data_IF_727155908204
#
_entry.id   IF_727155908204
#
_cell.length_a   1.000
_cell.length_b   1.000
_cell.length_c   1.000
_cell.angle_alpha   90.00
_cell.angle_beta   90.00
_cell.angle_gamma   90.00
#
_symmetry.space_group_name_H-M   'P 1'
#
loop_
_entity.id
_entity.type
_entity.pdbx_description
1 polymer ?
#
# COMPACT_ATOMS: atom_id res chain seq x y z
N UNK A 1 -32.51 -50.93 -4.47
CA UNK A 1 -32.65 -49.70 -3.16
C UNK A 1 -31.16 -49.40 -3.68
N UNK A 2 -31.03 -48.48 -4.65
CA UNK A 2 -29.93 -48.02 -4.67
C UNK A 2 -29.83 -46.73 -4.23
N UNK A 3 -28.85 -46.91 -3.20
CA UNK A 3 -28.42 -45.06 -2.61
C UNK A 3 -27.92 -43.98 -3.22
N UNK A 4 -28.02 -42.73 -3.27
CA UNK A 4 -27.45 -41.79 -4.33
C UNK A 4 -26.00 -41.96 -3.60
N UNK A 5 -24.83 -41.79 -4.69
CA UNK A 5 -23.81 -41.05 -4.19
C UNK A 5 -23.88 -39.73 -4.20
N UNK A 6 -23.36 -39.31 -2.46
CA UNK A 6 -22.94 -38.06 -1.75
C UNK A 6 -22.25 -37.16 -3.18
N UNK A 7 -23.22 -35.96 -3.40
CA UNK A 7 -22.44 -35.13 -4.42
C UNK A 7 -21.22 -34.82 -3.92
N UNK A 8 -20.22 -34.89 -4.97
CA UNK A 8 -18.92 -33.67 -4.51
C UNK A 8 -19.17 -32.38 -4.68
N UNK A 9 -18.71 -31.95 -3.38
CA UNK A 9 -18.83 -30.78 -2.69
C UNK A 9 -17.79 -29.88 -3.57
N UNK A 10 -18.73 -29.01 -4.86
CA UNK A 10 -17.16 -28.23 -5.68
C UNK A 10 -16.29 -27.78 -4.90
N UNK A 11 -14.67 -27.73 -4.75
CA UNK A 11 -14.14 -27.40 -4.34
C UNK A 11 -14.04 -25.89 -5.04
N UNK A 12 -14.62 -24.97 -3.92
CA UNK A 12 -14.56 -24.06 -4.40
C UNK A 12 -13.44 -22.84 -4.65
N UNK A 13 -12.48 -23.27 -6.01
CA UNK A 13 -11.33 -22.56 -5.95
C UNK A 13 -11.31 -21.32 -5.82
N UNK A 14 -11.12 -20.63 -4.50
CA UNK A 14 -11.00 -19.53 -3.95
C UNK A 14 -9.89 -18.42 -4.77
N UNK A 15 -10.25 -18.03 -6.29
CA UNK A 15 -9.47 -17.52 -7.25
C UNK A 15 -9.29 -15.96 -6.76
N UNK A 16 -9.98 -15.32 -5.55
CA UNK A 16 -9.50 -14.15 -4.87
C UNK A 16 -8.66 -14.39 -3.91
N UNK A 17 -8.45 -15.86 -3.86
CA UNK A 17 -7.55 -15.55 -2.17
C UNK A 17 -6.13 -14.90 -2.24
N UNK A 18 -5.15 -14.36 -3.17
CA UNK A 18 -4.77 -13.01 -2.66
C UNK A 18 -5.07 -11.22 -2.32
N UNK A 19 -6.31 -11.23 -3.44
CA UNK A 19 -6.44 -9.17 -2.79
C UNK A 19 -7.69 -9.82 -1.64
N UNK A 20 -8.03 -10.91 -1.21
CA UNK A 20 -8.99 -11.04 -0.50
C UNK A 20 -7.61 -11.37 1.26
N UNK A 21 -6.63 -11.69 1.28
CA UNK A 21 -5.26 -11.28 2.02
C UNK A 21 -4.70 -10.11 1.67
N UNK A 22 -4.85 -9.29 1.26
CA UNK A 22 -4.66 -8.08 1.13
C UNK A 22 -5.40 -6.93 1.65
N UNK A 23 -7.24 -7.43 1.99
CA UNK A 23 -8.14 -6.97 2.06
C UNK A 23 -7.67 -6.82 3.65
N UNK A 24 -7.66 -7.97 3.78
CA UNK A 24 -7.76 -8.50 5.85
C UNK A 24 -6.23 -7.75 6.39
N UNK A 25 -5.29 -7.59 5.33
CA UNK A 25 -3.84 -7.23 5.57
C UNK A 25 -4.17 -5.67 5.78
N UNK A 26 -4.73 -4.79 5.02
CA UNK A 26 -5.37 -3.52 5.29
C UNK A 26 -5.72 -3.71 6.72
N UNK A 27 -6.79 -4.22 7.19
CA UNK A 27 -7.63 -3.89 8.11
C UNK A 27 -6.88 -3.90 9.46
N UNK A 28 -5.55 -5.96 9.48
CA UNK A 28 -5.08 -5.67 10.64
C UNK A 28 -4.15 -4.77 10.72
N UNK A 29 -3.95 -3.94 9.84
CA UNK A 29 -2.56 -3.02 9.77
C UNK A 29 -3.40 -1.82 9.84
N UNK A 30 -4.60 -1.42 10.75
CA UNK A 30 -5.53 -0.06 10.42
C UNK A 30 -5.58 0.30 9.17
N UNK A 31 -5.49 -0.33 8.36
CA UNK A 31 -5.73 0.48 7.00
C UNK A 31 -7.05 0.52 6.53
N UNK A 32 -7.62 1.26 5.36
CA UNK A 32 -8.84 1.79 4.79
C UNK A 32 -8.68 0.83 3.24
N UNK A 33 -9.37 -0.69 3.68
CA UNK A 33 -9.79 -0.72 1.81
C UNK A 33 -10.53 -0.11 1.08
N UNK A 34 -9.91 -0.49 -0.17
CA UNK A 34 -10.47 0.67 -1.37
C UNK A 34 -12.04 0.84 -1.54
N UNK A 35 -12.53 -0.92 -1.26
CA UNK A 35 -14.18 -1.22 -1.38
C UNK A 35 -14.20 -2.22 -0.48
N UNK A 36 -15.66 -2.55 0.14
CA UNK A 36 -15.91 -3.73 0.57
C UNK A 36 -15.55 -5.09 0.26
N UNK A 37 -15.50 -5.99 1.18
CA UNK A 37 -15.09 -6.95 0.36
C UNK A 37 -16.38 -8.35 -0.22
N UNK A 38 -17.45 -7.58 -0.07
CA UNK A 38 -18.66 -7.78 -0.93
C UNK A 38 -18.48 -7.64 -2.01
N UNK A 39 -17.70 -6.48 -2.78
CA UNK A 39 -17.39 -5.85 -4.31
C UNK A 39 -16.74 -7.19 -4.82
N UNK A 40 -15.70 -7.70 -4.30
CA UNK A 40 -14.78 -8.68 -4.79
C UNK A 40 -14.96 -9.12 -5.96
N UNK A 41 -15.84 -9.93 -5.71
CA UNK A 41 -16.42 -10.91 -6.90
C UNK A 41 -17.08 -9.79 -7.71
N UNK A 42 -17.65 -9.05 -7.47
CA UNK A 42 -18.66 -8.51 -8.57
C UNK A 42 -17.13 -7.60 -9.35
N UNK A 43 -16.00 -7.11 -8.75
CA UNK A 43 -15.36 -6.00 -9.27
C UNK A 43 -14.16 -7.59 -10.25
N UNK A 44 -14.15 -8.43 -9.80
CA UNK A 44 -13.24 -9.36 -10.66
C UNK A 44 -14.20 -9.91 -11.73
N UNK A 45 -15.71 -10.15 -11.38
CA UNK A 45 -16.42 -10.71 -12.87
C UNK A 45 -16.75 -8.94 -13.76
N UNK A 46 -16.52 -8.35 -13.18
CA UNK A 46 -16.50 -7.59 -14.56
C UNK A 46 -15.31 -6.26 -13.83
N UNK A 47 -14.13 -5.79 -13.95
CA UNK A 47 -13.70 -4.76 -13.40
C UNK A 47 -13.68 -3.70 -14.31
N UNK A 48 -14.54 -3.82 -15.79
CA UNK A 48 -14.21 -2.26 -16.83
C UNK A 48 -16.27 -1.26 -15.50
N UNK A 49 -16.93 -2.55 -15.22
CA UNK A 49 -18.17 -1.57 -14.54
C UNK A 49 -17.70 -1.08 -13.22
N UNK A 50 -16.14 -1.35 -12.77
CA UNK A 50 -15.87 -0.59 -11.90
C UNK A 50 -14.57 0.41 -11.93
N UNK A 51 -14.54 0.97 -13.50
CA UNK A 51 -13.02 1.59 -13.47
C UNK A 51 -13.28 2.50 -12.99
N UNK A 52 -13.81 3.31 -12.33
CA UNK A 52 -13.77 4.49 -11.77
C UNK A 52 -13.53 4.19 -10.49
N UNK A 53 -13.84 3.42 -9.62
CA UNK A 53 -13.29 3.28 -8.49
C UNK A 53 -12.14 2.52 -7.79
N UNK A 54 -11.53 2.16 -9.34
CA UNK A 54 -10.42 1.56 -9.48
C UNK A 54 -9.11 2.44 -9.93
N UNK A 55 -9.66 3.40 -10.68
CA UNK A 55 -8.49 4.27 -11.36
C UNK A 55 -7.60 4.62 -10.78
N UNK A 56 -7.63 4.76 -9.35
CA UNK A 56 -6.35 5.24 -8.84
C UNK A 56 -5.15 4.38 -8.27
N UNK A 57 -5.99 3.25 -8.25
CA UNK A 57 -5.19 2.25 -8.20
C UNK A 57 -5.02 0.85 -9.56
N UNK A 58 -5.25 1.88 -10.52
CA UNK A 58 -4.73 0.99 -12.14
C UNK A 58 -3.68 0.78 -12.07
N UNK A 59 -3.24 0.44 -13.63
CA UNK A 59 -1.64 0.27 -13.75
C UNK A 59 -1.87 1.33 -14.85
N UNK A 60 -0.76 2.28 -15.57
CA UNK A 60 -1.17 2.82 -16.60
C UNK A 60 -1.18 2.07 -17.60
N UNK A 61 -2.03 2.24 -18.43
CA UNK A 61 -1.53 1.08 -19.50
C UNK A 61 -0.56 1.50 -20.71
N UNK A 62 0.77 2.06 -20.81
CA UNK A 62 1.73 2.02 -21.52
C UNK A 62 2.67 0.64 -20.93
N UNK A 63 2.26 -0.45 -20.59
CA UNK A 63 2.90 -1.92 -20.45
C UNK A 63 1.57 -2.59 -21.16
N UNK A 64 2.61 -3.14 -22.40
CA UNK A 64 1.58 -3.63 -22.93
C UNK A 64 0.85 -5.35 -22.66
N UNK A 65 1.23 -5.34 -21.23
CA UNK A 65 0.42 -6.81 -20.70
C UNK A 65 -1.25 -6.13 -20.19
N UNK A 66 -1.91 -6.13 -21.57
CA UNK A 66 -2.68 -6.65 -21.62
C UNK A 66 -3.43 -7.51 -21.06
N UNK A 67 -3.72 -7.31 -19.70
CA UNK A 67 -3.16 -8.88 -18.76
C UNK A 67 -4.57 -8.68 -17.74
N UNK A 68 -4.87 -10.06 -16.56
CA UNK A 68 -5.92 -10.16 -16.11
C UNK A 68 -5.98 -9.14 -14.62
N UNK A 69 -4.92 -7.87 -14.89
CA UNK A 69 -4.42 -7.45 -13.76
C UNK A 69 -5.19 -5.91 -13.35
N UNK A 70 -6.53 -5.39 -14.10
CA UNK A 70 -7.08 -4.65 -13.47
C UNK A 70 -7.62 -4.31 -12.34
N UNK A 71 -8.06 -5.71 -11.82
CA UNK A 71 -8.96 -5.87 -10.60
C UNK A 71 -8.16 -5.97 -9.59
N UNK A 72 -6.45 -6.05 -9.62
CA UNK A 72 -5.70 -6.17 -8.24
C UNK A 72 -5.34 -5.28 -7.54
N UNK A 73 -6.62 -3.83 -7.54
CA UNK A 73 -6.64 -2.60 -6.83
C UNK A 73 -6.08 -2.96 -5.45
N UNK A 74 -6.00 -3.64 -4.77
CA UNK A 74 -6.58 -4.40 -3.23
C UNK A 74 -4.76 -4.67 -3.21
N UNK A 75 -3.81 -5.09 -3.84
CA UNK A 75 -2.85 -5.66 -3.65
C UNK A 75 -1.90 -4.72 -3.81
N UNK A 76 -2.43 -3.76 -5.11
CA UNK A 76 -1.64 -2.22 -5.17
C UNK A 76 -1.52 -1.24 -3.55
N UNK A 77 -2.68 -1.26 -3.44
CA UNK A 77 -3.29 -0.56 -2.06
C UNK A 77 -2.51 -1.09 -1.01
N UNK A 78 -2.42 -2.32 -0.76
CA UNK A 78 -1.46 -3.30 0.37
C UNK A 78 0.16 -2.71 -0.11
N UNK A 79 0.45 -2.63 -1.53
CA UNK A 79 2.27 -2.38 -1.62
C UNK A 79 2.20 -1.14 -1.10
N UNK A 80 1.15 -0.10 -1.65
CA UNK A 80 1.30 1.27 -1.20
C UNK A 80 1.44 1.45 0.28
N UNK A 81 0.61 0.32 1.47
CA UNK A 81 0.60 0.96 2.53
C UNK A 81 1.70 0.28 3.20
N UNK A 82 2.69 -0.42 2.71
CA UNK A 82 3.42 -0.92 3.04
C UNK A 82 4.50 0.34 2.97
N UNK A 83 5.00 1.18 1.66
CA UNK A 83 5.62 2.19 1.21
C UNK A 83 5.18 3.45 2.64
N UNK A 84 3.99 3.55 2.62
CA UNK A 84 3.75 4.49 3.67
C UNK A 84 4.37 4.11 5.42
N UNK A 85 4.08 2.90 5.64
CA UNK A 85 4.91 2.16 7.19
C UNK A 85 6.20 2.25 6.81
N UNK A 86 6.96 2.34 6.03
CA UNK A 86 8.68 2.51 5.94
C UNK A 86 8.80 4.23 6.11
N UNK A 87 8.14 5.08 5.30
CA UNK A 87 7.82 6.27 5.07
C UNK A 87 7.90 7.03 6.57
N UNK A 88 7.00 6.25 7.63
CA UNK A 88 6.93 6.52 8.89
C UNK A 88 7.92 5.90 9.56
N UNK A 89 8.23 5.37 9.79
CA UNK A 89 9.66 4.98 10.04
C UNK A 89 10.47 5.53 9.82
N UNK A 90 11.13 5.94 9.07
CA UNK A 90 11.89 6.94 8.28
C UNK A 90 11.56 8.13 8.51
N UNK A 91 10.98 8.92 8.54
CA UNK A 91 10.58 10.22 9.12
C UNK A 91 10.38 10.09 10.50
N UNK A 92 10.02 9.33 11.52
CA UNK A 92 10.66 8.82 12.77
C UNK A 92 12.06 8.84 13.20
N UNK A 93 13.11 8.57 12.03
CA UNK A 93 14.17 7.71 12.40
C UNK A 93 14.04 6.50 13.22
N UNK A 94 13.06 5.85 13.05
CA UNK A 94 12.78 4.87 14.16
C UNK A 94 13.24 3.52 13.13
N UNK A 95 14.05 2.38 13.64
CA UNK A 95 14.31 1.56 13.09
C UNK A 95 13.50 -0.03 13.82
N UNK A 96 12.94 -0.22 13.04
CA UNK A 96 12.51 -1.50 13.66
C UNK A 96 12.78 -2.55 14.23
N UNK A 97 12.84 -3.49 15.39
CA UNK A 97 13.37 -4.46 15.74
C UNK A 97 13.56 -5.84 14.85
N UNK A 98 14.60 -6.70 14.67
CA UNK A 98 14.91 -7.32 13.93
C UNK A 98 13.53 -8.39 13.72
N UNK A 99 12.75 -8.82 15.15
CA UNK A 99 11.30 -9.91 15.25
C UNK A 99 10.37 -9.10 14.61
N UNK A 100 10.22 -8.05 14.76
CA UNK A 100 9.00 -6.88 14.17
C UNK A 100 9.27 -6.93 12.85
N UNK A 101 10.23 -6.84 12.50
CA UNK A 101 10.70 -7.00 10.77
C UNK A 101 10.61 -8.31 10.33
N UNK A 102 11.12 -9.44 11.11
CA UNK A 102 11.00 -10.63 10.68
C UNK A 102 9.54 -11.38 10.36
N UNK A 103 8.85 -10.84 11.76
CA UNK A 103 7.11 -10.97 11.76
C UNK A 103 6.62 -10.67 10.04
N UNK A 104 6.90 -9.25 10.15
CA UNK A 104 6.28 -9.05 8.76
C UNK A 104 6.86 -9.15 7.47
N UNK A 105 7.46 -9.55 7.18
CA UNK A 105 8.60 -10.27 6.34
C UNK A 105 7.45 -11.50 5.97
N UNK A 106 7.77 -12.56 6.98
CA UNK A 106 6.97 -13.83 6.90
C UNK A 106 5.68 -13.39 6.28
N UNK A 107 5.00 -12.82 6.93
CA UNK A 107 4.05 -12.57 6.83
C UNK A 107 2.97 -11.93 5.23
N UNK A 108 3.98 -11.15 4.99
CA UNK A 108 4.10 -10.36 3.30
C UNK A 108 4.04 -12.15 2.27
N UNK A 109 5.72 -12.65 2.42
CA UNK A 109 5.88 -13.93 2.03
C UNK A 109 4.55 -14.56 1.88
N UNK A 110 4.35 -15.35 3.02
CA UNK A 110 3.01 -16.22 3.52
C UNK A 110 1.74 -15.94 1.99
N UNK A 111 1.60 -14.20 2.08
CA UNK A 111 0.70 -14.23 1.04
C UNK A 111 0.68 -14.67 -0.49
N UNK A 112 2.00 -14.76 -0.90
CA UNK A 112 1.79 -15.21 -2.22
C UNK A 112 2.00 -16.87 -2.05
N UNK A 113 1.67 -17.00 -3.34
CA UNK A 113 1.90 -18.71 -3.32
C UNK A 113 3.41 -19.17 -3.01
N UNK A 114 4.73 -18.96 -3.48
CA UNK A 114 5.69 -19.70 -3.60
C UNK A 114 6.61 -19.10 -1.41
N UNK A 115 5.64 -18.23 -1.14
CA UNK A 115 6.45 -17.75 0.21
C UNK A 115 6.27 -19.11 1.04
N UNK A 116 5.41 -19.63 1.06
CA UNK A 116 5.71 -21.00 2.17
C UNK A 116 6.40 -21.63 1.60
N UNK A 117 7.42 -22.24 0.47
CA UNK A 117 8.40 -23.07 0.33
C UNK A 117 9.52 -21.69 1.06
N UNK A 118 9.95 -20.29 0.45
CA UNK A 118 10.79 -19.27 0.78
C UNK A 118 10.73 -19.60 2.78
N UNK A 119 9.46 -19.82 3.51
CA UNK A 119 9.15 -19.15 4.69
C UNK A 119 9.88 -20.81 5.61
N UNK A 120 9.89 -21.90 4.82
CA UNK A 120 10.47 -23.32 4.93
C UNK A 120 11.67 -23.36 5.14
N UNK A 121 12.39 -22.40 4.05
CA UNK A 121 13.70 -22.63 3.99
C UNK A 121 14.59 -22.36 5.24
N UNK A 122 15.39 -23.81 5.77
CA UNK A 122 16.58 -23.57 6.80
C UNK A 122 17.54 -21.66 7.08
N UNK A 123 17.38 -21.27 5.37
CA UNK A 123 18.17 -20.08 5.63
C UNK A 123 17.31 -18.58 5.53
N UNK A 124 15.90 -18.88 5.82
CA UNK A 124 14.93 -17.92 6.00
C UNK A 124 15.39 -16.81 6.88
N UNK A 125 15.61 -16.80 8.10
CA UNK A 125 15.86 -16.01 9.10
C UNK A 125 17.09 -15.28 9.02
N UNK A 126 18.08 -16.13 8.57
CA UNK A 126 19.61 -15.64 8.35
C UNK A 126 19.50 -14.97 7.14
N UNK A 127 18.56 -14.89 5.94
CA UNK A 127 18.63 -14.32 4.63
C UNK A 127 17.60 -12.56 4.71
N UNK A 128 16.93 -13.18 5.92
CA UNK A 128 15.77 -11.72 6.23
C UNK A 128 16.98 -11.18 7.00
N UNK A 129 17.71 -11.27 8.21
CA UNK A 129 18.68 -10.88 9.20
C UNK A 129 19.70 -9.83 8.14
N UNK A 130 20.00 -10.80 6.84
CA UNK A 130 20.95 -9.56 5.91
C UNK A 130 20.32 -8.93 5.33
N UNK A 131 18.88 -8.86 5.49
CA UNK A 131 18.11 -8.10 4.50
C UNK A 131 17.47 -6.49 5.34
N UNK A 132 17.04 -6.80 6.74
CA UNK A 132 16.82 -5.99 7.47
C UNK A 132 18.56 -5.30 7.85
N UNK A 133 19.41 -5.61 8.13
CA UNK A 133 20.58 -5.14 8.25
C UNK A 133 21.08 -4.24 7.10
N UNK A 134 20.65 -4.51 5.74
CA UNK A 134 21.14 -4.22 4.79
C UNK A 134 20.17 -2.17 4.59
N UNK A 135 18.78 -2.54 5.10
CA UNK A 135 17.86 -2.07 4.68
C UNK A 135 17.55 -0.72 5.79
N UNK A 136 17.91 -1.38 6.95
CA UNK A 136 18.38 -0.73 7.94
C UNK A 136 19.40 -0.07 8.75
N UNK A 137 20.55 -0.45 7.72
CA UNK A 137 22.08 -0.10 8.19
C UNK A 137 22.04 1.35 8.48
N UNK A 138 21.57 2.46 8.05
CA UNK A 138 21.95 3.97 7.76
C UNK A 138 20.94 4.97 8.76
N UNK A 139 20.00 4.02 9.45
CA UNK A 139 18.82 4.35 10.43
C UNK A 139 19.67 5.19 11.47
N UNK A 140 20.95 4.48 11.64
CA UNK A 140 22.03 5.05 12.88
C UNK A 140 21.61 5.05 14.16
N UNK A 141 22.50 5.66 15.39
CA UNK A 141 22.46 5.53 16.77
C UNK A 141 21.39 6.85 17.01
N UNK A 142 20.84 7.57 15.93
CA UNK A 142 19.82 8.41 16.06
C UNK A 142 18.69 8.59 16.72
N UNK A 143 18.70 9.37 17.50
CA UNK A 143 17.43 9.37 18.54
C UNK A 143 15.75 9.98 17.91
N UNK A 144 14.74 8.81 18.21
CA UNK A 144 13.80 8.94 17.44
C UNK A 144 12.64 9.94 17.42
N UNK A 145 12.37 10.66 16.52
CA UNK A 145 12.60 12.25 16.24
C UNK A 145 10.92 12.23 15.47
N UNK A 146 10.14 12.35 16.51
CA UNK A 146 8.99 11.99 16.24
C UNK A 146 7.88 13.93 15.97
N UNK A 147 8.43 14.28 16.57
CA UNK A 147 8.25 15.97 16.55
C UNK A 147 8.59 16.68 14.99
N UNK A 148 10.09 16.12 15.05
CA UNK A 148 10.16 16.90 13.47
C UNK A 148 9.69 16.19 12.17
N UNK A 149 9.12 14.72 12.63
CA UNK A 149 8.19 14.03 11.34
C UNK A 149 6.89 14.65 11.41
N UNK A 150 6.41 15.47 12.94
CA UNK A 150 5.01 15.78 12.42
C UNK A 150 5.04 17.16 12.44
N UNK A 151 5.96 17.93 12.05
CA UNK A 151 5.89 19.33 11.39
C UNK A 151 6.37 18.81 10.02
N UNK A 152 6.66 17.74 9.27
CA UNK A 152 6.92 17.48 7.97
C UNK A 152 5.58 16.85 7.49
N UNK A 153 4.59 16.02 8.78
CA UNK A 153 3.28 16.21 8.04
C UNK A 153 2.70 16.78 7.72
N UNK A 154 2.68 17.58 8.69
CA UNK A 154 1.92 19.05 8.81
C UNK A 154 2.49 20.21 7.52
N UNK A 155 3.27 19.91 7.11
CA UNK A 155 3.76 20.90 5.68
C UNK A 155 3.23 20.03 4.62
N UNK A 156 3.16 18.78 4.57
CA UNK A 156 2.56 18.29 3.57
C UNK A 156 1.08 18.04 3.58
N UNK A 157 0.50 18.25 4.64
CA UNK A 157 -1.01 18.70 4.49
C UNK A 157 -1.81 19.38 3.04
N UNK A 158 -3.08 18.87 2.38
CA UNK A 158 -3.21 19.74 1.44
C UNK A 158 -3.89 21.11 1.95
N UNK A 159 -3.48 21.86 1.10
CA UNK A 159 -4.14 23.36 1.36
C UNK A 159 -5.60 23.82 1.61
N UNK A 160 -5.50 24.23 3.09
CA UNK A 160 -6.90 24.07 3.12
C UNK A 160 -7.56 22.86 3.98
N UNK A 161 -7.03 21.89 4.44
CA UNK A 161 -7.41 20.73 5.03
C UNK A 161 -6.95 21.12 6.47
N UNK A 162 -7.73 20.90 7.38
CA UNK A 162 -7.20 21.51 9.07
C UNK A 162 -7.74 20.08 9.77
N UNK A 163 -7.30 19.50 10.62
CA UNK A 163 -7.31 18.25 11.42
C UNK A 163 -8.31 18.59 12.07
N UNK A 164 -9.46 18.01 12.11
CA UNK A 164 -10.00 18.07 13.40
C UNK A 164 -9.91 18.44 14.58
N UNK A 165 -8.74 17.36 15.01
CA UNK A 165 -8.31 17.28 16.15
C UNK A 165 -6.42 17.63 16.25
N UNK A 166 -6.17 18.41 17.24
CA UNK A 166 -4.13 17.80 16.70
C UNK A 166 -3.49 17.20 16.64
N UNK A 167 -2.64 17.05 15.60
CA UNK A 167 -2.36 16.25 15.37
C UNK A 167 -0.93 16.04 16.24
N UNK A 168 -1.12 14.77 16.62
CA UNK A 168 -0.32 14.19 17.70
C UNK A 168 0.51 12.46 17.09
N UNK A 169 1.47 12.26 16.66
CA UNK A 169 1.83 11.30 16.07
C UNK A 169 2.67 10.65 17.45
N UNK A 170 2.65 9.38 17.22
CA UNK A 170 3.06 8.39 18.10
C UNK A 170 4.54 7.86 18.11
N UNK A 171 5.74 7.57 18.79
CA UNK A 171 6.67 6.88 18.15
C UNK A 171 6.69 5.67 17.60
N UNK A 172 5.73 4.01 17.88
CA UNK A 172 5.21 3.44 17.61
C UNK A 172 3.89 3.69 16.33
N UNK A 173 4.07 3.91 14.70
CA UNK A 173 3.04 3.72 14.02
C UNK A 173 1.89 3.06 14.21
N UNK A 174 2.13 1.82 14.49
CA UNK A 174 1.12 0.88 14.91
C UNK A 174 0.21 1.14 16.35
N UNK A 175 0.95 1.90 17.10
CA UNK A 175 -0.05 2.24 18.25
C UNK A 175 -1.33 3.44 18.21
N UNK A 176 -1.00 3.94 16.74
CA UNK A 176 -1.63 5.41 16.75
C UNK A 176 -3.13 4.92 16.32
N UNK A 177 -4.34 5.63 16.74
CA UNK A 177 -5.38 6.11 15.86
C UNK A 177 -5.66 5.58 14.99
N UNK A 178 -6.68 5.30 14.35
CA UNK A 178 -7.07 5.17 12.84
C UNK A 178 -6.95 6.38 12.23
N UNK A 179 -7.60 7.83 12.80
CA UNK A 179 -8.17 8.79 12.09
C UNK A 179 -6.52 9.67 12.31
N UNK A 180 -5.48 9.79 13.16
CA UNK A 180 -4.24 10.16 12.74
C UNK A 180 -3.21 9.16 11.62
N UNK A 181 -3.59 8.38 11.72
CA UNK A 181 -3.06 7.37 10.73
C UNK A 181 -3.57 7.99 9.48
N UNK A 182 -4.61 8.44 8.72
CA UNK A 182 -5.22 8.60 7.96
C UNK A 182 -4.69 10.16 7.32
N UNK A 183 -4.81 10.99 8.74
CA UNK A 183 -4.04 12.10 8.48
C UNK A 183 -2.22 11.92 8.16
N UNK A 184 -2.16 11.25 8.76
CA UNK A 184 -0.78 10.56 8.21
C UNK A 184 -0.12 10.28 6.68
N UNK A 185 -1.05 9.76 6.48
CA UNK A 185 -1.36 8.99 5.12
C UNK A 185 -1.79 9.86 4.18
N UNK A 186 -2.63 10.69 4.23
CA UNK A 186 -2.95 11.53 2.99
C UNK A 186 -1.55 12.74 3.24
N UNK A 187 -0.56 13.08 4.27
CA UNK A 187 0.60 13.70 3.69
C UNK A 187 1.66 12.87 2.79
N UNK A 188 1.71 11.78 2.99
CA UNK A 188 2.15 10.81 2.53
C UNK A 188 1.90 10.61 1.00
N UNK A 189 0.23 10.50 1.23
CA UNK A 189 0.66 10.62 -0.69
C UNK A 189 0.54 11.79 -1.65
N UNK A 190 0.05 13.26 -0.50
CA UNK A 190 0.85 14.37 -0.76
C UNK A 190 1.92 14.75 -1.34
N UNK A 191 3.13 14.15 -0.26
CA UNK A 191 4.27 13.90 -0.46
C UNK A 191 4.89 13.43 -1.74
N UNK A 192 4.01 12.59 -2.20
CA UNK A 192 4.34 11.54 -3.23
C UNK A 192 4.10 11.69 -4.65
N UNK A 193 3.19 12.70 -4.48
CA UNK A 193 2.76 13.79 -5.81
C UNK A 193 2.95 14.66 -5.90
N UNK A 194 4.17 15.52 -5.00
CA UNK A 194 4.76 16.89 -5.22
C UNK A 194 6.06 16.40 -6.54
N UNK A 195 6.72 15.58 -6.50
CA UNK A 195 7.91 15.18 -7.19
C UNK A 195 7.13 15.31 -8.79
N UNK A 196 6.00 14.42 -8.63
CA UNK A 196 5.31 13.72 -9.88
C UNK A 196 5.11 14.47 -10.94
N UNK A 197 3.72 15.75 -9.99
CA UNK A 197 3.55 17.15 -10.67
C UNK A 197 4.29 18.16 -10.95
N UNK A 198 5.67 17.78 -10.19
CA UNK A 198 6.47 18.97 -10.70
C UNK A 198 6.92 18.68 -12.10
N UNK A 199 7.50 17.36 -12.51
CA UNK A 199 8.10 16.41 -13.66
C UNK A 199 7.17 16.93 -14.96
N UNK A 200 5.78 16.27 -14.50
CA UNK A 200 4.75 16.29 -15.54
C UNK A 200 4.92 17.97 -16.28
N UNK A 201 4.93 19.17 -15.08
CA UNK A 201 4.86 20.48 -15.28
C UNK A 201 5.99 20.84 -16.29
N UNK A 202 7.23 20.43 -15.54
CA UNK A 202 8.21 20.67 -16.43
C UNK A 202 8.52 20.38 -17.42
N UNK A 203 7.68 18.90 -18.37
CA UNK A 203 7.96 18.61 -19.53
C UNK A 203 6.82 19.30 -20.48
N UNK A 204 6.00 19.58 -19.93
CA UNK A 204 4.82 20.42 -20.72
C UNK A 204 5.46 21.53 -21.19
N UNK A 205 6.24 22.74 -20.24
CA UNK A 205 7.06 23.57 -20.69
C UNK A 205 7.99 23.29 -21.81
N UNK A 206 8.62 21.94 -21.93
CA UNK A 206 9.59 22.15 -22.59
C UNK A 206 9.09 21.17 -23.93
N UNK A 207 7.64 20.91 -24.08
CA UNK A 207 7.15 20.11 -24.56
C UNK A 207 7.67 18.63 -25.18
N UNK A 208 8.31 18.17 -24.51
CA UNK A 208 8.74 16.72 -24.05
C UNK A 208 7.61 16.08 -24.53
N UNK A 209 8.27 15.01 -25.69
CA UNK A 209 7.61 13.44 -26.13
C UNK A 209 7.16 12.91 -24.70
N UNK A 210 7.69 12.55 -23.61
CA UNK A 210 7.24 11.76 -22.16
C UNK A 210 5.88 12.51 -21.38
N UNK A 211 5.58 13.80 -21.82
CA UNK A 211 4.84 14.80 -21.07
C UNK A 211 3.24 13.79 -20.41
N UNK A 212 2.72 13.27 -21.59
CA UNK A 212 1.36 13.05 -21.67
C UNK A 212 1.63 11.48 -20.42
N UNK A 213 2.63 10.80 -20.26
CA UNK A 213 3.44 9.37 -19.53
C UNK A 213 2.83 10.00 -18.07
N UNK A 214 3.77 11.11 -17.42
CA UNK A 214 4.60 11.99 -16.36
C UNK A 214 3.46 12.63 -15.57
N UNK A 215 2.22 12.99 -16.82
CA UNK A 215 0.76 13.78 -16.12
C UNK A 215 -0.10 12.34 -16.08
N UNK A 216 -0.01 11.77 -16.41
CA UNK A 216 -0.89 10.45 -16.24
C UNK A 216 -0.61 9.90 -14.85
N UNK A 217 0.77 9.36 -14.67
CA UNK A 217 1.28 9.21 -13.33
C UNK A 217 1.11 10.26 -12.11
N UNK A 218 1.12 11.57 -12.23
CA UNK A 218 0.78 12.55 -11.75
C UNK A 218 -0.65 12.31 -11.72
N UNK A 219 -2.03 12.52 -12.18
CA UNK A 219 -3.13 12.64 -12.37
C UNK A 219 -3.73 10.98 -11.61
N UNK A 220 -3.47 10.18 -11.95
CA UNK A 220 -3.76 8.82 -11.28
C UNK A 220 -3.12 9.10 -9.28
N UNK A 221 -1.82 9.55 -9.37
CA UNK A 221 -1.45 10.13 -8.09
C UNK A 221 -2.32 11.02 -7.27
N UNK A 222 -3.02 11.77 -7.83
CA UNK A 222 -3.91 12.78 -7.16
C UNK A 222 -5.36 12.12 -7.34
N UNK A 223 -5.33 11.53 -7.75
CA UNK A 223 -6.89 10.24 -7.50
C UNK A 223 -6.92 9.57 -6.29
N UNK A 224 -5.65 9.43 -5.75
CA UNK A 224 -4.93 8.48 -4.11
C UNK A 224 -5.56 9.90 -3.71
N UNK A 225 -4.64 10.77 -3.73
CA UNK A 225 -4.73 11.83 -2.67
C UNK A 225 -6.64 12.56 -2.14
N UNK A 226 -7.03 12.42 -3.53
CA UNK A 226 -8.88 12.40 -3.62
C UNK A 226 -9.57 11.52 -2.93
N UNK A 227 -9.10 10.17 -2.89
CA UNK A 227 -9.67 9.13 -2.44
C UNK A 227 -9.37 9.49 -0.75
N UNK A 228 -8.24 9.68 -0.43
CA UNK A 228 -8.17 9.91 1.25
C UNK A 228 -9.09 11.41 1.58
N UNK A 229 -9.02 11.66 0.81
CA UNK A 229 -9.91 13.22 1.28
C UNK A 229 -11.42 13.38 1.38
N UNK A 230 -11.81 11.87 1.10
CA UNK A 230 -13.64 11.63 0.85
C UNK A 230 -13.86 10.79 2.36
#
# INVERSE_FOLDING_TARGET
MNSPIPESNPIVYNPCGYDTKCYQALLDDNGRPLFDADLLWGIRMDPDAYAELLWPWSVDDDDFVAGPDKWRALSRQWDRWKDFREWQLHGRRRKPGFEEYLGTYKRDLLMTAKGRESVASPSFEEDARKRWEREYHDCGEAEEDVERHTEDVRSWLPQGFVPRRPLKLLPDPKAQDQWTTFVEYLAFEEFTLFPLARTAREQEEAREWGYEKHKAIADQQQGRVDWVVV
#
